data_IF_203730065237
#
_entry.id   IF_203730065237
#
_cell.length_a   1.000
_cell.length_b   1.000
_cell.length_c   1.000
_cell.angle_alpha   90.00
_cell.angle_beta   90.00
_cell.angle_gamma   90.00
#
_symmetry.space_group_name_H-M   'P 1'
#
loop_
_entity.id
_entity.type
_entity.pdbx_description
1 polymer ?
#
# COMPACT_ATOMS: atom_id res chain seq x y z
N UNK A 1 25.16 -20.01 -7.23
CA UNK A 1 23.93 -19.25 -6.64
C UNK A 1 22.66 -19.99 -6.79
N UNK A 2 22.39 -20.19 -5.70
CA UNK A 2 20.86 -21.17 -5.33
C UNK A 2 19.77 -20.44 -6.31
N UNK A 3 18.96 -21.95 -7.07
CA UNK A 3 17.96 -21.05 -7.79
C UNK A 3 17.43 -22.45 -8.10
N UNK A 4 16.36 -22.14 -8.07
CA UNK A 4 15.08 -23.61 -8.25
C UNK A 4 14.41 -23.52 -10.24
N UNK A 5 14.51 -24.69 -10.79
CA UNK A 5 13.92 -24.43 -12.16
C UNK A 5 12.47 -24.42 -12.32
N UNK A 6 12.46 -22.63 -12.11
CA UNK A 6 10.79 -22.37 -12.44
C UNK A 6 10.38 -22.52 -13.73
N UNK A 7 9.27 -22.51 -13.89
CA UNK A 7 8.59 -23.01 -15.20
C UNK A 7 8.10 -21.65 -16.18
N UNK A 8 8.42 -20.70 -15.67
CA UNK A 8 7.63 -19.71 -16.32
C UNK A 8 9.00 -18.68 -16.84
N UNK A 9 8.75 -19.07 -18.75
CA UNK A 9 9.30 -18.18 -19.20
C UNK A 9 9.01 -16.63 -19.71
N UNK A 10 9.81 -15.85 -19.49
CA UNK A 10 9.90 -14.43 -19.68
C UNK A 10 9.99 -14.22 -21.22
N UNK A 11 9.82 -13.59 -22.06
CA UNK A 11 10.26 -13.37 -23.81
C UNK A 11 11.62 -12.86 -23.53
N UNK A 12 12.29 -13.41 -23.97
CA UNK A 12 13.52 -12.92 -25.02
C UNK A 12 13.37 -12.31 -25.98
N UNK A 13 14.65 -10.95 -26.02
CA UNK A 13 14.62 -10.45 -27.44
C UNK A 13 15.72 -11.19 -28.01
N UNK A 14 15.16 -10.75 -29.57
CA UNK A 14 16.60 -11.19 -30.48
C UNK A 14 17.07 -9.92 -31.32
N UNK A 15 18.32 -9.49 -31.27
CA UNK A 15 18.32 -8.49 -32.59
C UNK A 15 19.25 -9.20 -33.14
N UNK A 16 19.23 -9.15 -34.56
CA UNK A 16 20.01 -9.88 -35.22
C UNK A 16 20.73 -8.76 -36.49
N UNK A 17 21.89 -8.48 -36.66
CA UNK A 17 22.50 -7.60 -37.99
C UNK A 17 23.39 -9.02 -38.40
N UNK A 18 24.17 -8.20 -39.93
CA UNK A 18 24.85 -8.99 -40.70
C UNK A 18 26.38 -9.42 -39.82
N UNK A 19 26.62 -8.79 -39.02
CA UNK A 19 27.67 -9.63 -37.96
C UNK A 19 27.55 -10.28 -36.65
N UNK A 20 26.36 -10.14 -36.61
CA UNK A 20 25.98 -10.84 -34.88
C UNK A 20 24.51 -10.66 -34.59
N UNK A 21 24.21 -12.08 -33.50
CA UNK A 21 23.04 -12.37 -33.22
C UNK A 21 22.86 -12.05 -31.64
N UNK A 22 22.47 -11.43 -31.18
CA UNK A 22 22.46 -10.94 -29.42
C UNK A 22 20.76 -11.07 -29.35
N UNK A 23 20.94 -12.18 -28.27
CA UNK A 23 19.71 -12.46 -27.54
C UNK A 23 19.76 -11.95 -25.72
N UNK A 24 18.85 -11.25 -25.50
CA UNK A 24 18.46 -10.84 -24.45
C UNK A 24 18.09 -12.02 -23.22
N UNK A 25 18.26 -12.46 -22.42
CA UNK A 25 17.45 -13.10 -21.35
C UNK A 25 17.52 -13.15 -19.79
N UNK A 26 16.42 -13.36 -19.07
CA UNK A 26 16.42 -12.52 -17.68
C UNK A 26 16.31 -14.07 -17.20
N UNK A 27 17.26 -14.37 -16.39
CA UNK A 27 17.85 -15.39 -15.33
C UNK A 27 17.49 -15.41 -14.04
N UNK A 28 16.89 -16.02 -12.84
CA UNK A 28 16.82 -16.20 -11.49
C UNK A 28 17.83 -15.12 -11.10
N UNK A 29 17.53 -14.40 -10.36
CA UNK A 29 18.61 -13.66 -9.37
C UNK A 29 19.44 -14.89 -8.10
N UNK A 30 18.67 -15.56 -7.62
CA UNK A 30 18.79 -16.31 -6.70
C UNK A 30 18.08 -16.73 -5.21
N UNK A 31 18.71 -16.46 -4.05
CA UNK A 31 18.28 -16.17 -2.81
C UNK A 31 17.40 -14.75 -3.10
N UNK A 32 16.06 -14.69 -2.52
CA UNK A 32 15.06 -13.20 -2.52
C UNK A 32 14.69 -13.52 -0.90
N UNK A 33 15.50 -12.19 -0.18
CA UNK A 33 14.43 -12.64 0.67
C UNK A 33 13.23 -11.18 1.01
N UNK A 34 11.99 -11.93 1.23
CA UNK A 34 10.76 -11.10 1.17
C UNK A 34 9.69 -10.65 2.28
N UNK A 35 9.98 -9.28 2.49
CA UNK A 35 10.11 -8.75 4.21
C UNK A 35 8.47 -8.72 3.83
N UNK A 36 7.21 -8.71 4.54
CA UNK A 36 6.10 -8.52 4.30
C UNK A 36 5.66 -7.94 5.61
N UNK A 37 4.85 -6.55 5.47
CA UNK A 37 3.70 -6.11 6.19
C UNK A 37 2.68 -7.08 6.81
N UNK A 38 1.84 -6.85 7.77
CA UNK A 38 0.59 -7.55 8.24
C UNK A 38 -0.75 -7.65 6.91
N UNK A 39 -0.38 -6.67 6.05
CA UNK A 39 -1.55 -6.43 5.10
C UNK A 39 -1.50 -7.18 3.96
N UNK A 40 -0.65 -7.63 3.67
CA UNK A 40 -0.17 -8.29 1.94
C UNK A 40 0.74 -9.06 2.21
N UNK A 41 0.94 -10.02 1.12
CA UNK A 41 2.71 -10.95 1.25
C UNK A 41 2.74 -11.25 -0.05
N UNK A 42 1.88 -10.61 -1.70
CA UNK A 42 2.19 -11.05 -2.75
C UNK A 42 3.65 -11.17 -3.96
N UNK A 43 4.35 -11.56 -3.08
CA UNK A 43 6.07 -11.21 -3.22
C UNK A 43 6.55 -12.67 -3.20
N UNK A 44 5.67 -14.10 -3.08
CA UNK A 44 6.62 -15.46 -3.18
C UNK A 44 6.19 -15.77 -4.48
N UNK A 45 4.64 -15.49 -4.88
CA UNK A 45 4.97 -16.33 -6.15
C UNK A 45 5.28 -15.49 -7.55
N UNK A 46 5.93 -14.40 -7.78
CA UNK A 46 6.30 -13.82 -8.96
C UNK A 46 8.00 -14.41 -9.02
N UNK A 47 8.58 -14.15 -7.54
CA UNK A 47 9.83 -14.45 -7.25
C UNK A 47 10.40 -16.24 -7.56
N UNK A 48 9.14 -17.31 -6.90
CA UNK A 48 9.30 -18.87 -7.18
C UNK A 48 9.28 -19.11 -8.97
N UNK A 49 8.28 -17.97 -9.13
CA UNK A 49 8.01 -18.36 -11.41
C UNK A 49 8.89 -17.95 -12.01
N UNK A 50 9.75 -17.15 -11.99
CA UNK A 50 11.35 -17.14 -12.55
C UNK A 50 12.46 -17.65 -11.89
N UNK A 51 12.25 -18.88 -10.75
CA UNK A 51 13.34 -19.91 -10.45
C UNK A 51 14.21 -18.86 -9.22
N UNK A 52 13.73 -18.23 -8.57
CA UNK A 52 14.21 -17.89 -7.40
C UNK A 52 14.43 -18.98 -6.19
N UNK A 53 15.20 -19.05 -5.03
CA UNK A 53 14.84 -19.19 -3.63
C UNK A 53 14.16 -18.18 -3.17
N UNK A 54 13.16 -18.47 -2.37
CA UNK A 54 12.06 -17.10 -1.24
C UNK A 54 13.02 -17.52 0.37
N UNK A 55 13.28 -16.35 1.12
CA UNK A 55 12.81 -16.27 2.38
C UNK A 55 11.92 -15.21 3.13
N UNK A 56 10.83 -15.75 3.46
CA UNK A 56 9.99 -14.95 3.98
C UNK A 56 10.07 -15.27 5.60
N UNK A 57 9.56 -13.37 5.14
CA UNK A 57 9.70 -12.59 6.50
C UNK A 57 8.63 -12.01 6.85
N UNK A 58 7.64 -12.53 7.84
CA UNK A 58 6.10 -11.81 8.21
C UNK A 58 6.55 -10.36 9.54
N UNK A 59 5.50 -10.02 8.89
CA UNK A 59 5.17 -8.77 10.30
C UNK A 59 5.19 -9.58 11.40
N UNK A 60 5.82 -9.39 12.50
CA UNK A 60 5.84 -9.84 13.73
C UNK A 60 4.31 -9.68 14.30
N UNK A 61 3.51 -9.02 13.82
CA UNK A 61 1.93 -8.76 14.28
C UNK A 61 1.30 -9.50 13.57
N UNK A 62 1.18 -10.32 12.57
CA UNK A 62 0.46 -10.70 12.23
C UNK A 62 1.48 -12.30 11.10
N UNK A 63 2.18 -13.38 11.56
CA UNK A 63 2.72 -14.43 11.25
C UNK A 63 2.02 -14.84 10.86
N UNK A 64 0.96 -15.81 11.38
CA UNK A 64 0.19 -17.08 11.17
C UNK A 64 -0.37 -17.54 9.96
N UNK A 65 -0.73 -16.65 9.40
CA UNK A 65 -0.64 -16.98 8.07
C UNK A 65 -0.20 -17.50 7.13
N UNK A 66 1.15 -16.37 7.25
CA UNK A 66 2.03 -16.79 6.21
C UNK A 66 3.05 -18.12 6.68
N UNK A 67 3.27 -18.30 8.11
CA UNK A 67 3.66 -19.48 8.52
C UNK A 67 2.88 -20.32 8.09
N UNK A 68 1.61 -20.50 8.25
CA UNK A 68 0.89 -21.86 7.94
C UNK A 68 0.80 -22.09 6.21
N UNK A 69 0.81 -21.06 5.29
CA UNK A 69 1.07 -20.62 3.80
C UNK A 69 2.14 -21.73 3.68
N UNK A 70 3.23 -21.46 4.31
CA UNK A 70 4.62 -21.72 4.08
C UNK A 70 4.87 -23.10 4.13
N UNK A 71 4.21 -23.62 5.47
CA UNK A 71 4.08 -25.20 5.89
C UNK A 71 3.29 -26.00 5.22
N UNK A 72 2.36 -24.97 4.34
CA UNK A 72 1.62 -26.15 3.52
C UNK A 72 2.48 -26.56 2.28
N UNK A 73 2.72 -25.03 1.58
CA UNK A 73 4.09 -25.16 0.75
C UNK A 73 5.17 -26.02 0.58
N UNK A 74 5.66 -25.98 1.27
CA UNK A 74 6.96 -27.07 1.56
C UNK A 74 6.80 -28.28 1.44
N UNK A 75 5.46 -29.10 1.29
CA UNK A 75 4.98 -30.36 1.05
C UNK A 75 5.15 -30.14 -0.54
N UNK A 76 5.40 -29.00 -1.01
CA UNK A 76 5.79 -29.54 -2.10
C UNK A 76 6.94 -28.99 -3.05
N UNK A 77 7.53 -28.03 -2.28
CA UNK A 77 8.74 -27.65 -2.70
C UNK A 77 9.79 -28.53 -2.46
N UNK A 78 11.48 -28.69 -2.78
CA UNK A 78 12.20 -29.04 -2.65
C UNK A 78 12.71 -28.24 -1.54
N UNK A 79 13.27 -28.61 0.01
CA UNK A 79 14.05 -28.15 0.96
C UNK A 79 15.08 -27.18 0.03
N UNK A 80 14.77 -26.05 1.16
CA UNK A 80 15.55 -25.11 0.65
C UNK A 80 14.80 -23.86 -0.55
N UNK A 81 14.02 -24.06 -1.13
CA UNK A 81 13.13 -23.47 -2.26
C UNK A 81 12.18 -22.02 -1.71
N UNK A 82 11.33 -22.58 -0.79
CA UNK A 82 10.48 -21.91 -0.22
C UNK A 82 10.84 -22.01 1.67
N UNK A 83 11.22 -20.94 2.32
CA UNK A 83 11.41 -20.25 3.74
C UNK A 83 10.62 -19.81 4.35
N UNK A 84 10.71 -19.68 5.68
CA UNK A 84 9.76 -18.75 6.50
C UNK A 84 10.45 -18.39 7.54
N UNK A 85 10.58 -17.28 7.82
CA UNK A 85 11.56 -17.20 9.11
C UNK A 85 10.70 -15.87 10.36
N UNK A 86 9.57 -16.37 11.24
CA UNK A 86 8.85 -15.24 11.75
C UNK A 86 9.56 -14.79 12.94
N UNK A 87 10.21 -13.56 13.37
CA UNK A 87 10.93 -12.95 14.63
C UNK A 87 9.64 -12.06 15.23
N UNK A 88 10.54 -10.91 16.57
CA UNK A 88 9.92 -10.07 16.94
C UNK A 88 10.47 -8.83 16.57
N UNK A 89 10.81 -8.92 15.28
CA UNK A 89 11.17 -7.77 14.47
C UNK A 89 12.85 -7.31 14.01
N UNK A 90 13.64 -8.73 14.72
CA UNK A 90 14.84 -8.15 14.73
C UNK A 90 15.60 -8.59 13.79
N UNK A 91 14.99 -9.52 13.07
CA UNK A 91 15.94 -9.84 11.91
C UNK A 91 15.89 -9.20 10.53
N UNK A 92 15.03 -8.57 10.11
CA UNK A 92 14.99 -8.07 8.72
C UNK A 92 16.68 -7.11 9.01
N UNK A 93 17.48 -6.71 9.34
CA UNK A 93 18.63 -6.11 9.60
C UNK A 93 19.79 -6.98 9.20
N UNK A 94 19.69 -8.44 9.22
CA UNK A 94 20.02 -9.21 9.22
C UNK A 94 19.94 -10.34 7.86
N UNK A 95 18.41 -10.24 7.26
CA UNK A 95 18.44 -10.19 5.82
C UNK A 95 18.89 -9.54 4.90
N UNK A 96 18.54 -8.28 5.68
CA UNK A 96 19.27 -6.93 5.49
C UNK A 96 20.89 -7.24 4.41
N UNK A 97 21.52 -7.52 5.60
CA UNK A 97 23.60 -7.55 5.35
C UNK A 97 23.48 -8.85 4.68
N UNK A 98 22.95 -9.82 4.62
CA UNK A 98 23.87 -11.06 4.19
C UNK A 98 23.76 -11.29 2.81
N UNK A 99 25.32 -11.41 3.36
CA UNK A 99 25.56 -11.49 1.71
C UNK A 99 25.53 -12.53 0.23
N UNK A 100 25.13 -13.53 1.16
CA UNK A 100 24.29 -14.83 0.12
C UNK A 100 22.75 -14.36 -0.13
N UNK A 101 22.32 -13.47 0.05
CA UNK A 101 20.73 -12.72 -0.30
C UNK A 101 21.04 -11.83 -1.84
N UNK A 102 20.57 -12.00 -2.98
CA UNK A 102 20.74 -11.26 -4.15
C UNK A 102 19.72 -9.89 -3.95
N UNK A 103 18.61 -10.51 -3.54
CA UNK A 103 17.83 -9.56 -3.44
C UNK A 103 16.45 -9.12 -2.44
N UNK A 104 16.44 -7.69 -2.12
CA UNK A 104 15.43 -7.56 -0.64
C UNK A 104 14.28 -7.04 -1.53
N UNK A 105 12.85 -7.35 -1.61
CA UNK A 105 11.56 -7.05 -1.57
C UNK A 105 11.15 -7.34 -0.31
N UNK A 106 10.30 -5.51 -0.20
CA UNK A 106 10.22 -5.46 1.23
C UNK A 106 8.85 -3.96 0.56
N UNK A 107 7.97 -4.63 1.67
CA UNK A 107 6.60 -3.57 1.61
C UNK A 107 6.45 -3.40 2.94
N UNK A 108 6.33 -2.18 3.25
CA UNK A 108 6.11 -1.22 4.63
C UNK A 108 6.30 -0.15 4.85
N UNK A 109 6.53 0.65 5.49
CA UNK A 109 6.87 1.71 6.14
C UNK A 109 7.82 2.77 5.23
N UNK A 110 6.87 4.12 4.90
CA UNK A 110 8.69 4.78 3.83
C UNK A 110 9.60 4.80 5.03
N UNK A 111 9.99 4.98 6.10
CA UNK A 111 11.22 4.99 6.99
C UNK A 111 12.31 3.85 6.92
N UNK A 112 11.68 3.19 7.20
CA UNK A 112 11.48 1.27 7.11
C UNK A 112 12.35 0.77 5.51
N UNK A 113 11.90 1.28 4.61
CA UNK A 113 11.96 0.94 3.22
C UNK A 113 13.46 2.19 3.31
N UNK A 114 13.61 3.09 3.34
CA UNK A 114 14.94 4.00 3.21
C UNK A 114 16.23 3.62 3.72
N UNK A 115 15.76 2.58 5.29
CA UNK A 115 16.84 2.20 5.99
C UNK A 115 17.36 0.79 5.24
N UNK A 116 15.93 0.04 4.98
CA UNK A 116 16.72 -1.53 4.05
C UNK A 116 17.63 -0.73 2.74
N UNK A 117 16.91 0.67 2.17
CA UNK A 117 18.06 0.82 1.03
C UNK A 117 19.08 0.86 1.31
N UNK A 118 19.45 2.09 2.24
CA UNK A 118 20.57 2.19 2.97
C UNK A 118 21.87 0.85 3.27
N UNK A 119 20.77 -0.14 4.01
CA UNK A 119 21.67 -1.17 4.14
C UNK A 119 21.86 -2.19 3.12
N UNK A 120 21.12 -2.19 2.29
CA UNK A 120 21.52 -2.81 0.55
C UNK A 120 22.04 -2.51 0.28
N UNK A 121 22.86 -1.15 -0.12
CA UNK A 121 24.07 -0.88 -0.56
C UNK A 121 25.16 -1.25 0.04
N UNK A 122 25.50 -1.65 0.72
CA UNK A 122 26.89 -2.11 1.40
C UNK A 122 27.22 -3.74 0.62
N UNK A 123 26.18 -3.73 -0.07
CA UNK A 123 26.08 -5.34 -0.80
C UNK A 123 25.69 -5.01 -2.23
N UNK A 124 25.19 -3.61 -2.62
CA UNK A 124 24.78 -3.86 -4.00
C UNK A 124 23.79 -4.79 -4.17
N UNK A 125 22.87 -5.15 -3.17
CA UNK A 125 21.61 -6.42 -3.91
C UNK A 125 20.51 -5.56 -4.28
N UNK A 126 19.61 -5.99 -5.04
CA UNK A 126 18.40 -5.22 -5.69
C UNK A 126 17.45 -5.54 -4.51
N UNK A 127 17.15 -4.13 -4.64
CA UNK A 127 15.80 -3.75 -3.67
C UNK A 127 15.00 -3.51 -4.29
N UNK A 128 13.24 -4.18 -3.86
CA UNK A 128 12.22 -3.85 -4.40
C UNK A 128 11.56 -3.23 -3.23
N UNK A 129 10.65 -1.67 -3.44
CA UNK A 129 10.31 -1.27 -1.90
C UNK A 129 8.93 -0.78 -2.69
N UNK A 130 8.04 -1.20 -1.83
CA UNK A 130 6.48 -0.96 -2.08
C UNK A 130 6.07 -0.29 -0.83
N UNK A 131 5.68 1.16 -0.67
CA UNK A 131 6.19 2.01 0.57
C UNK A 131 4.15 2.69 0.48
N UNK A 132 4.41 3.61 1.72
CA UNK A 132 3.10 4.18 2.23
C UNK A 132 2.67 5.12 0.92
N UNK A 133 1.73 5.65 0.74
CA UNK A 133 0.73 6.34 -0.21
C UNK A 133 0.07 7.23 0.99
N UNK A 134 -0.15 8.25 0.37
CA UNK A 134 -0.83 9.23 0.29
C UNK A 134 -1.98 9.57 -0.64
N UNK A 135 -2.79 8.52 -0.65
CA UNK A 135 -3.76 8.47 -2.36
C UNK A 135 -4.99 9.18 -2.17
N UNK A 136 -5.07 10.16 -2.98
CA UNK A 136 -6.30 11.00 -3.45
C UNK A 136 -7.37 10.39 -4.38
N UNK A 137 -8.89 10.34 -3.99
CA UNK A 137 -9.10 10.19 -4.92
C UNK A 137 -9.65 11.96 -5.40
N UNK A 138 -10.36 11.93 -6.48
CA UNK A 138 -10.54 12.87 -7.18
C UNK A 138 -12.14 13.24 -7.61
N UNK A 139 -12.86 13.54 -6.93
CA UNK A 139 -14.32 13.74 -7.62
C UNK A 139 -14.77 14.96 -8.01
N UNK A 140 -15.23 14.56 -9.75
CA UNK A 140 -15.51 15.66 -10.51
C UNK A 140 -17.11 16.20 -10.66
N UNK A 141 -17.64 17.45 -11.13
CA UNK A 141 -18.88 17.30 -10.46
C UNK A 141 -20.06 16.98 -12.21
N UNK A 142 -19.62 16.44 -12.33
CA UNK A 142 -20.13 15.70 -13.65
C UNK A 142 -20.86 13.88 -13.14
N UNK A 143 -20.33 13.34 -12.18
CA UNK A 143 -20.36 12.02 -11.14
C UNK A 143 -21.80 12.15 -11.45
N UNK A 144 -22.73 10.75 -11.00
CA UNK A 144 -23.74 10.38 -10.39
C UNK A 144 -23.43 9.95 -8.76
N UNK A 145 -23.62 11.23 -8.12
CA UNK A 145 -23.40 10.78 -6.83
C UNK A 145 -23.72 10.04 -5.65
N UNK A 146 -25.14 9.18 -6.03
CA UNK A 146 -25.71 7.84 -5.47
C UNK A 146 -24.97 6.48 -5.75
N UNK A 147 -24.44 6.70 -7.33
CA UNK A 147 -23.64 5.49 -7.62
C UNK A 147 -22.37 5.49 -7.04
N UNK A 148 -22.06 6.00 -7.20
CA UNK A 148 -20.08 6.35 -6.45
C UNK A 148 -20.15 6.21 -5.32
N UNK A 149 -20.68 6.34 -4.23
CA UNK A 149 -20.46 7.10 -2.84
C UNK A 149 -20.38 5.87 -2.14
N UNK A 150 -21.38 4.22 -2.30
CA UNK A 150 -20.55 3.47 -1.56
C UNK A 150 -19.39 2.69 -2.29
N UNK A 151 -18.70 2.94 -3.35
CA UNK A 151 -17.49 2.85 -4.27
C UNK A 151 -16.75 3.74 -2.90
N UNK A 152 -16.63 5.08 -3.60
CA UNK A 152 -15.94 5.83 -2.28
C UNK A 152 -15.52 5.95 -1.09
N UNK A 153 -16.50 5.49 -0.42
CA UNK A 153 -16.45 5.04 0.93
C UNK A 153 -16.11 4.06 1.00
N UNK A 154 -16.19 3.28 0.78
CA UNK A 154 -15.02 1.49 0.71
C UNK A 154 -13.79 1.86 0.59
N UNK A 155 -13.90 2.55 -0.16
CA UNK A 155 -12.24 2.69 -0.97
C UNK A 155 -11.32 3.74 0.40
N UNK A 156 -11.99 3.89 1.06
CA UNK A 156 -11.59 4.85 2.55
C UNK A 156 -11.40 3.91 3.28
N UNK A 157 -13.30 2.84 3.59
CA UNK A 157 -12.54 2.30 4.97
C UNK A 157 -12.77 1.05 5.09
N UNK A 158 -12.41 0.53 3.61
CA UNK A 158 -12.31 -1.47 3.72
C UNK A 158 -10.86 -1.20 4.18
N UNK A 159 -11.01 -2.42 5.25
CA UNK A 159 -9.68 -2.84 6.26
C UNK A 159 -9.81 -1.94 7.04
N UNK A 160 -10.67 -1.07 7.69
CA UNK A 160 -10.99 -0.35 8.59
C UNK A 160 -9.21 0.88 8.31
N UNK A 161 -9.58 1.28 6.85
CA UNK A 161 -8.47 2.27 6.22
C UNK A 161 -7.35 1.41 6.11
N UNK A 162 -6.82 0.40 6.37
CA UNK A 162 -5.49 -0.44 6.76
C UNK A 162 -4.80 -0.90 5.05
N UNK A 163 -4.73 -0.27 3.82
CA UNK A 163 -4.46 -0.46 2.89
C UNK A 163 -3.43 0.29 2.71
N UNK A 164 -2.56 -0.11 1.93
CA UNK A 164 -1.25 1.38 1.06
C UNK A 164 -2.14 1.74 0.26
N UNK A 165 -3.10 1.45 -0.45
CA UNK A 165 -4.16 2.08 -1.52
C UNK A 165 -5.49 2.76 -1.25
N UNK A 166 -5.39 2.79 0.08
CA UNK A 166 -6.68 3.52 0.68
C UNK A 166 -6.87 4.91 0.17
N UNK A 167 -8.14 5.39 -0.29
CA UNK A 167 -8.54 6.99 -0.44
C UNK A 167 -8.15 7.51 1.43
N UNK A 168 -6.91 8.53 1.00
CA UNK A 168 -6.62 8.71 2.20
C UNK A 168 -6.75 10.45 2.13
N UNK A 169 -7.23 11.43 1.17
CA UNK A 169 -7.33 12.37 0.78
C UNK A 169 -8.56 12.19 -0.35
N UNK A 170 -10.07 12.74 0.14
CA UNK A 170 -11.28 13.26 -1.38
C UNK A 170 -11.21 14.44 -1.02
N UNK A 171 -10.79 14.56 -2.30
CA UNK A 171 -11.04 15.94 -2.60
C UNK A 171 -12.09 16.14 -4.11
N UNK A 172 -13.48 17.04 -3.44
CA UNK A 172 -14.52 17.16 -4.27
C UNK A 172 -14.64 18.73 -4.58
N UNK A 173 -15.27 19.01 -5.85
CA UNK A 173 -15.54 19.63 -6.91
C UNK A 173 -16.47 20.68 -6.25
N UNK A 174 -16.51 21.86 -5.89
CA UNK A 174 -17.21 22.66 -4.99
C UNK A 174 -18.44 22.74 -5.17
N UNK A 175 -18.94 22.48 -6.53
CA UNK A 175 -20.28 22.13 -7.61
C UNK A 175 -20.89 21.50 -6.52
N UNK A 176 -20.46 20.37 -6.46
CA UNK A 176 -21.16 19.14 -6.00
C UNK A 176 -20.67 18.90 -4.64
N UNK A 177 -19.89 19.67 -3.12
CA UNK A 177 -19.31 19.42 -2.40
C UNK A 177 -20.38 19.35 -1.08
N UNK A 178 -21.20 20.20 -0.59
CA UNK A 178 -22.18 19.73 0.24
C UNK A 178 -23.29 18.34 0.00
N UNK A 179 -23.27 18.25 -1.24
CA UNK A 179 -24.63 17.07 -1.48
C UNK A 179 -23.61 15.91 -0.93
N UNK A 180 -22.42 15.94 -2.11
CA UNK A 180 -21.59 14.34 -1.89
C UNK A 180 -21.20 14.41 -0.34
N UNK A 181 -20.53 15.27 0.49
CA UNK A 181 -20.17 15.31 1.75
C UNK A 181 -21.13 14.62 2.52
N UNK A 182 -22.54 15.33 2.50
CA UNK A 182 -24.03 14.33 2.72
C UNK A 182 -23.97 13.32 2.92
N UNK A 183 -24.15 13.19 1.54
CA UNK A 183 -23.91 11.17 1.03
C UNK A 183 -23.58 10.83 1.71
N UNK A 184 -22.29 10.84 1.63
CA UNK A 184 -20.73 9.96 2.24
C UNK A 184 -21.00 10.24 3.99
N UNK A 185 -21.28 11.05 4.45
CA UNK A 185 -21.84 10.78 5.72
C UNK A 185 -22.97 10.05 6.17
N UNK A 186 -24.62 9.83 5.34
CA UNK A 186 -24.75 9.14 5.35
C UNK A 186 -24.76 7.64 5.02
N UNK A 187 -23.89 7.32 4.28
CA UNK A 187 -23.62 5.77 4.04
C UNK A 187 -22.17 5.30 4.91
N UNK A 188 -21.91 6.56 5.28
CA UNK A 188 -20.49 6.33 6.27
C UNK A 188 -21.24 5.78 7.66
N UNK A 189 -22.36 6.18 8.19
CA UNK A 189 -23.51 5.86 9.46
C UNK A 189 -23.79 4.68 9.21
N UNK A 190 -23.91 3.73 8.02
CA UNK A 190 -24.48 2.45 7.84
C UNK A 190 -24.06 1.57 8.03
N UNK A 191 -22.32 1.59 7.83
CA UNK A 191 -21.37 0.73 8.18
C UNK A 191 -21.49 0.57 9.81
N UNK A 192 -21.08 -0.96 9.89
CA UNK A 192 -21.40 -1.42 11.26
C UNK A 192 -19.91 -1.73 11.96
N UNK A 193 -19.07 -1.38 13.10
CA UNK A 193 -17.86 -1.41 13.76
C UNK A 193 -17.97 -2.43 14.04
N UNK A 194 -17.08 -3.17 13.82
CA UNK A 194 -17.39 -5.07 15.22
C UNK A 194 -16.93 -6.16 14.24
N UNK A 195 -17.13 -7.33 14.91
CA UNK A 195 -16.70 -8.38 14.16
C UNK A 195 -17.14 -9.26 13.31
N UNK A 196 -18.46 -8.55 12.89
CA UNK A 196 -19.06 -8.59 11.79
C UNK A 196 -20.45 -10.09 12.10
N UNK A 197 -21.37 -9.91 11.80
CA UNK A 197 -22.74 -11.41 11.22
C UNK A 197 -23.77 -10.64 10.97
N UNK A 198 -24.34 -9.17 10.65
CA UNK A 198 -25.22 -9.04 9.83
C UNK A 198 -24.91 -8.81 8.19
N UNK A 199 -25.24 -9.24 7.29
CA UNK A 199 -25.48 -9.30 6.01
C UNK A 199 -24.94 -7.82 5.26
N UNK A 200 -24.41 -6.94 6.06
CA UNK A 200 -24.30 -5.26 5.37
C UNK A 200 -22.45 -5.06 5.66
N UNK A 201 -21.98 -3.72 5.30
CA UNK A 201 -20.68 -3.83 5.37
C UNK A 201 -20.08 -3.27 6.58
N UNK A 202 -18.88 -4.20 7.42
CA UNK A 202 -18.49 -4.43 8.26
C UNK A 202 -17.09 -3.96 8.33
N UNK A 203 -16.93 -2.77 8.98
CA UNK A 203 -15.50 -2.48 9.59
C UNK A 203 -14.82 -2.92 10.85
N UNK A 204 -13.89 -3.47 10.97
CA UNK A 204 -12.93 -4.62 11.76
C UNK A 204 -12.32 -3.50 12.18
N UNK A 205 -11.30 -3.95 13.60
CA UNK A 205 -10.49 -3.48 14.63
C UNK A 205 -9.11 -3.05 13.62
N UNK A 206 -8.59 -1.64 14.54
CA UNK A 206 -7.48 -1.57 13.85
C UNK A 206 -6.21 -2.90 14.23
N UNK A 207 -5.25 -2.65 13.72
CA UNK A 207 -4.27 -4.06 13.66
C UNK A 207 -3.73 -4.43 15.12
N UNK A 208 -3.49 -3.35 16.14
CA UNK A 208 -2.70 -3.29 17.32
C UNK A 208 -2.54 -1.87 17.99
N UNK A 209 -2.04 -2.24 18.81
CA UNK A 209 -2.57 -1.14 19.98
C UNK A 209 -1.51 -0.16 19.99
N UNK A 210 -0.11 0.07 19.03
CA UNK A 210 0.15 1.18 18.69
C UNK A 210 -0.42 1.91 17.74
N UNK A 211 -0.60 1.10 16.67
CA UNK A 211 -1.46 1.88 15.33
C UNK A 211 -2.68 2.46 15.67
N UNK A 212 -3.55 1.73 17.07
CA UNK A 212 -4.72 2.28 17.46
C UNK A 212 -4.42 4.11 18.56
N UNK A 213 -3.42 3.51 19.02
CA UNK A 213 -3.01 4.66 20.11
C UNK A 213 -2.55 6.20 19.24
N UNK A 214 -1.79 5.81 18.13
CA UNK A 214 -1.34 7.10 17.04
C UNK A 214 -2.85 7.72 16.51
N UNK A 215 -3.69 6.49 15.74
CA UNK A 215 -4.91 7.25 15.78
C UNK A 215 -5.64 7.86 16.48
N UNK A 216 -5.88 7.75 17.75
CA UNK A 216 -6.01 8.68 18.79
C UNK A 216 -5.43 9.31 19.02
N UNK A 217 -4.17 9.63 19.00
CA UNK A 217 -3.57 11.16 19.15
C UNK A 217 -3.63 11.61 17.87
N UNK A 218 -3.90 11.49 16.69
CA UNK A 218 -3.97 12.49 15.07
C UNK A 218 -5.70 13.03 15.71
N UNK A 219 -6.54 12.18 15.86
CA UNK A 219 -7.83 12.56 15.86
C UNK A 219 -7.96 13.75 17.03
N UNK A 220 -7.35 13.30 18.38
CA UNK A 220 -7.22 14.24 19.33
C UNK A 220 -6.44 15.85 19.02
N UNK A 221 -5.85 15.93 18.02
CA UNK A 221 -4.82 16.53 17.61
C UNK A 221 -5.72 17.57 16.87
N UNK A 222 -6.27 16.82 15.80
CA UNK A 222 -7.64 17.45 15.02
C UNK A 222 -8.75 18.51 16.12
N UNK A 223 -8.97 17.33 16.92
CA UNK A 223 -9.84 18.53 17.87
C UNK A 223 -9.40 19.81 18.67
N UNK A 224 -8.24 19.36 18.79
CA UNK A 224 -7.50 20.20 19.59
C UNK A 224 -7.09 21.68 18.82
N UNK A 225 -6.93 21.16 16.91
CA UNK A 225 -7.09 22.60 16.65
C UNK A 225 -8.40 23.15 16.01
N UNK A 226 -9.28 22.76 16.51
CA UNK A 226 -10.46 23.44 16.13
C UNK A 226 -10.72 22.76 14.54
N UNK A 227 -10.79 21.32 14.26
CA UNK A 227 -10.71 21.39 12.99
C UNK A 227 -12.61 20.54 12.97
N UNK A 228 -13.01 20.59 11.55
CA UNK A 228 -14.60 20.52 11.79
C UNK A 228 -14.73 19.06 11.36
N UNK A 229 -15.40 17.95 12.08
CA UNK A 229 -15.67 16.92 11.99
C UNK A 229 -17.18 16.90 10.79
N UNK A 230 -17.29 16.64 10.14
CA UNK A 230 -18.66 16.27 9.52
C UNK A 230 -19.43 14.76 9.81
N UNK A 231 -18.76 14.16 9.96
CA UNK A 231 -18.81 12.78 10.87
C UNK A 231 -17.66 12.36 11.87
N UNK A 232 -18.22 13.15 13.24
CA UNK A 232 -17.22 12.37 14.49
C UNK A 232 -18.14 11.30 15.30
N UNK A 233 -17.24 10.42 16.19
CA UNK A 233 -17.93 9.27 16.97
C UNK A 233 -19.21 10.02 17.66
N UNK A 234 -20.17 9.23 17.73
CA UNK A 234 -21.57 9.26 18.24
C UNK A 234 -21.83 9.47 19.62
N UNK A 235 -22.10 10.36 20.07
CA UNK A 235 -22.59 11.17 21.14
C UNK A 235 -22.86 9.99 22.25
N UNK A 236 -22.28 9.62 23.26
CA UNK A 236 -22.36 8.11 23.83
C UNK A 236 -22.22 7.13 23.49
N UNK A 237 -21.46 6.67 22.22
CA UNK A 237 -20.09 5.53 22.34
C UNK A 237 -20.70 4.11 22.43
N UNK A 238 -22.50 4.03 22.14
CA UNK A 238 -22.47 2.76 22.37
C UNK A 238 -22.28 2.00 20.43
N UNK A 239 -21.66 1.32 20.06
CA UNK A 239 -21.32 0.24 19.15
C UNK A 239 -22.14 -1.42 19.94
N UNK A 240 -22.76 -1.68 18.36
CA UNK A 240 -23.67 -2.68 18.65
C UNK A 240 -22.78 -3.86 19.51
N UNK A 241 -23.18 -4.55 20.62
CA UNK A 241 -21.99 -5.80 21.57
C UNK A 241 -22.86 -6.98 21.72
N UNK A 242 -23.64 -7.29 20.62
CA UNK A 242 -24.47 -8.73 20.57
C UNK A 242 -23.87 -10.36 20.59
N UNK A 243 -22.39 -9.43 20.33
CA UNK A 243 -20.82 -10.61 20.36
C UNK A 243 -20.11 -10.48 20.93
N UNK A 244 -19.45 -9.41 22.14
CA UNK A 244 -18.24 -9.06 22.16
C UNK A 244 -17.99 -7.96 23.08
N UNK A 245 -17.47 -7.69 24.16
CA UNK A 245 -17.45 -6.59 24.91
C UNK A 245 -16.35 -5.56 24.23
N UNK A 246 -16.70 -4.38 24.51
CA UNK A 246 -15.39 -3.47 23.31
C UNK A 246 -14.43 -3.01 24.22
N UNK A 247 -14.35 -3.63 25.56
CA UNK A 247 -13.44 -2.96 26.47
C UNK A 247 -12.18 -3.86 25.91
N UNK A 248 -12.35 -4.20 25.50
CA UNK A 248 -11.09 -6.08 25.10
C UNK A 248 -10.85 -5.33 23.43
N UNK A 249 -11.05 -4.64 22.73
CA UNK A 249 -10.38 -4.25 21.04
C UNK A 249 -10.24 -2.76 20.36
N UNK A 250 -9.28 -2.85 19.28
CA UNK A 250 -8.76 -1.78 18.90
C UNK A 250 -9.65 -0.85 18.09
N UNK A 251 -11.09 -0.46 18.02
CA UNK A 251 -12.12 -0.41 16.86
C UNK A 251 -11.93 1.35 17.07
N UNK A 252 -12.35 1.96 15.96
CA UNK A 252 -12.50 2.90 16.06
C UNK A 252 -13.51 2.97 14.76
N UNK A 253 -14.15 4.50 15.13
CA UNK A 253 -15.48 4.77 14.30
C UNK A 253 -14.65 5.64 12.71
N UNK A 254 -15.28 5.36 11.89
CA UNK A 254 -14.89 6.36 10.84
C UNK A 254 -15.15 7.54 10.81
N UNK A 255 -14.45 8.61 10.59
CA UNK A 255 -14.05 9.90 10.68
C UNK A 255 -14.32 10.86 9.63
N UNK A 256 -14.62 11.81 9.61
CA UNK A 256 -14.85 12.44 8.05
C UNK A 256 -14.08 13.84 8.60
N UNK A 257 -13.47 14.82 8.51
CA UNK A 257 -12.74 15.85 8.19
C UNK A 257 -13.18 17.14 7.66
N UNK A 258 -14.07 17.87 7.37
CA UNK A 258 -14.77 18.80 6.90
C UNK A 258 -13.75 19.81 6.86
N UNK A 259 -13.31 20.20 5.08
CA UNK A 259 -12.31 21.19 5.37
C UNK A 259 -11.26 21.76 6.06
N UNK A 260 -10.28 21.19 6.13
CA UNK A 260 -9.30 20.59 7.15
C UNK A 260 -8.45 22.01 6.21
N UNK A 261 -7.42 22.70 6.92
CA UNK A 261 -6.33 23.47 5.79
C UNK A 261 -5.39 22.63 5.44
N UNK A 262 -5.46 23.31 3.88
CA UNK A 262 -4.38 22.36 2.89
C UNK A 262 -3.24 21.91 3.78
N UNK A 263 -2.46 22.68 4.63
CA UNK A 263 -1.06 22.53 4.41
C UNK A 263 -1.35 21.53 6.03
N UNK A 264 -2.29 20.59 6.24
CA UNK A 264 -2.56 20.07 8.04
C UNK A 264 -2.23 18.49 7.78
N UNK A 265 -0.66 18.42 8.61
CA UNK A 265 -0.48 16.87 8.49
C UNK A 265 -1.99 15.87 7.83
N UNK A 266 -3.03 15.93 8.76
CA UNK A 266 -4.25 15.12 7.72
C UNK A 266 -4.45 15.13 6.22
N UNK A 267 -4.04 16.21 5.87
CA UNK A 267 -3.97 16.70 4.76
C UNK A 267 -2.55 16.25 3.81
N UNK A 268 -1.68 16.28 4.47
CA UNK A 268 0.05 16.38 3.60
C UNK A 268 0.91 14.42 3.82
N UNK A 269 0.47 14.44 5.04
CA UNK A 269 1.19 13.16 5.45
C UNK A 269 -0.12 11.90 5.24
N UNK A 270 0.65 11.10 5.24
CA UNK A 270 -0.16 9.32 5.42
C UNK A 270 -0.45 9.81 6.65
N UNK A 271 -1.68 9.11 7.65
CA UNK A 271 -2.66 9.28 8.86
C UNK A 271 -1.38 8.52 9.65
N UNK A 272 -0.19 8.54 9.48
CA UNK A 272 0.37 8.03 10.90
C UNK A 272 2.33 7.90 10.03
N UNK A 273 2.52 8.80 9.25
CA UNK A 273 3.77 9.45 9.09
C UNK A 273 4.46 9.16 10.30
N UNK A 274 5.69 8.64 10.27
CA UNK A 274 6.32 8.77 11.55
C UNK A 274 6.35 10.04 12.28
N UNK A 275 5.91 11.07 13.01
CA UNK A 275 6.52 12.09 14.31
C UNK A 275 7.39 11.28 15.45
N UNK A 276 8.54 11.36 15.96
CA UNK A 276 8.97 10.81 16.90
C UNK A 276 9.14 9.65 17.18
N UNK A 277 9.61 8.61 16.34
CA UNK A 277 10.21 7.97 17.04
C UNK A 277 11.58 7.32 16.76
N UNK A 278 12.63 7.60 18.05
CA UNK A 278 14.00 7.69 17.79
C UNK A 278 14.26 6.60 16.64
N UNK A 279 15.12 7.69 15.94
CA UNK A 279 15.36 7.31 14.45
C UNK A 279 16.75 6.99 14.25
N UNK A 280 17.73 7.11 15.43
CA UNK A 280 18.76 6.57 15.60
C UNK A 280 19.19 5.09 15.91
N UNK A 281 18.29 4.44 16.07
CA UNK A 281 18.24 2.82 15.49
C UNK A 281 18.20 2.30 14.50
N UNK A 282 19.12 1.68 13.95
CA UNK A 282 18.77 0.12 12.57
C UNK A 282 17.27 -0.55 13.24
N UNK A 283 17.70 -1.12 14.58
CA UNK A 283 16.78 -1.94 15.01
C UNK A 283 15.28 -1.82 15.26
N UNK A 284 14.63 -0.20 15.67
CA UNK A 284 13.59 -0.09 16.18
C UNK A 284 13.06 0.33 15.00
N UNK A 285 13.44 0.19 13.84
CA UNK A 285 12.02 0.85 13.22
C UNK A 285 12.06 -0.50 11.65
N UNK A 286 12.73 -1.26 11.65
CA UNK A 286 11.92 -2.51 11.28
C UNK A 286 10.90 -3.30 12.02
N UNK A 287 10.64 -2.65 13.08
CA UNK A 287 9.48 -3.65 14.15
C UNK A 287 7.95 -2.79 13.48
N UNK A 288 8.37 -1.67 12.87
CA UNK A 288 7.19 -0.60 12.04
C UNK A 288 7.00 -1.38 10.51
N UNK A 289 6.73 -2.51 10.59
CA UNK A 289 7.15 -2.60 8.92
C UNK A 289 5.46 -2.60 8.66
N UNK A 290 4.40 -1.95 8.85
CA UNK A 290 3.63 -0.54 8.40
C UNK A 290 3.47 0.36 9.27
N UNK A 291 3.47 1.78 8.48
CA UNK A 291 2.65 2.31 9.18
C UNK A 291 0.94 2.15 8.90
N UNK A 292 0.38 2.64 10.02
CA UNK A 292 -1.48 2.44 9.83
C UNK A 292 -1.45 3.05 9.06
N UNK A 293 -3.00 3.12 8.38
CA UNK A 293 -3.99 3.54 7.98
C UNK A 293 -5.13 3.78 8.94
N UNK A 294 -6.07 4.60 9.23
CA UNK A 294 -6.96 4.65 10.09
C UNK A 294 -8.36 5.19 9.05
N UNK A 295 -9.43 4.80 10.26
CA UNK A 295 -10.74 5.25 9.71
C UNK A 295 -11.16 7.20 9.53
N UNK A 296 -10.17 7.77 9.57
CA UNK A 296 -10.25 9.31 9.14
C UNK A 296 -9.78 9.77 7.86
N UNK A 297 -11.18 10.50 7.60
CA UNK A 297 -9.92 11.02 5.83
C UNK A 297 -10.81 12.65 6.31
N UNK A 298 -9.36 13.34 5.58
CA UNK A 298 -10.25 14.69 5.36
C UNK A 298 -10.79 14.73 3.49
N UNK A 299 -11.61 15.55 3.86
CA UNK A 299 -12.56 15.99 2.43
C UNK A 299 -12.42 17.59 2.08
N UNK A 300 -11.91 17.90 0.72
CA UNK A 300 -11.42 19.34 0.79
C UNK A 300 -11.76 19.90 -0.66
N UNK A 301 -12.62 20.74 -0.44
CA UNK A 301 -13.04 21.17 -1.96
C UNK A 301 -11.89 21.64 -2.63
N UNK A 302 -12.43 21.72 -4.12
CA UNK A 302 -11.80 22.28 -5.09
C UNK A 302 -12.27 23.05 -6.31
N UNK A 303 -11.76 23.35 -6.81
CA UNK A 303 -12.39 24.54 -8.24
C UNK A 303 -11.75 24.34 -9.58
N UNK A 304 -10.92 23.67 -9.68
CA UNK A 304 -10.20 23.46 -11.25
C UNK A 304 -9.27 22.54 -11.06
N UNK A 305 -8.97 22.08 -12.29
CA UNK A 305 -8.04 20.93 -12.31
C UNK A 305 -7.00 21.16 -12.25
N UNK A 306 -6.16 22.24 -12.88
CA UNK A 306 -4.64 22.75 -12.06
C UNK A 306 -4.87 22.59 -10.38
N UNK A 307 -5.53 23.08 -9.69
CA UNK A 307 -5.53 23.34 -8.22
C UNK A 307 -5.85 21.97 -7.74
N UNK A 308 -6.53 21.25 -7.94
CA UNK A 308 -6.24 19.58 -7.65
C UNK A 308 -5.14 18.81 -8.21
N UNK A 309 -4.56 19.02 -9.33
CA UNK A 309 -3.50 18.41 -9.71
C UNK A 309 -2.41 18.61 -8.96
N UNK A 310 -1.96 19.73 -8.64
CA UNK A 310 -0.95 20.84 -7.75
C UNK A 310 -1.55 19.74 -6.36
N UNK A 311 -2.43 20.28 -5.38
CA UNK A 311 -2.68 19.38 -4.30
C UNK A 311 -2.48 18.02 -3.96
N UNK A 312 -2.74 16.91 -5.40
CA UNK A 312 -2.26 16.12 -5.32
C UNK A 312 -1.12 15.89 -5.54
N UNK A 313 -0.41 16.33 -6.04
CA UNK A 313 1.07 16.23 -6.75
C UNK A 313 1.92 16.74 -5.02
N UNK A 314 1.25 17.68 -4.73
CA UNK A 314 1.83 18.01 -2.98
C UNK A 314 2.63 17.30 -2.47
N UNK A 315 2.64 16.05 -2.37
CA UNK A 315 3.00 15.18 -1.87
C UNK A 315 4.01 14.60 -1.90
N UNK A 316 5.13 14.32 -0.77
CA UNK A 316 6.40 13.43 -0.80
C UNK A 316 5.92 11.64 -1.41
N UNK A 317 4.97 11.52 -1.17
CA UNK A 317 4.13 10.19 -1.70
C UNK A 317 3.47 10.14 -2.84
N UNK A 318 3.06 8.96 -3.32
CA UNK A 318 2.99 8.89 -5.08
C UNK A 318 2.57 7.16 -5.61
N UNK A 319 2.33 6.89 -4.54
CA UNK A 319 1.61 5.59 -4.67
C UNK A 319 0.37 5.26 -5.91
N UNK A 320 -0.87 5.73 -5.74
CA UNK A 320 -1.76 6.04 -6.23
C UNK A 320 -2.79 6.80 -6.06
N UNK A 321 -3.65 7.02 -7.07
CA UNK A 321 -4.66 8.25 -6.83
C UNK A 321 -6.02 7.14 -7.85
N UNK A 322 -7.63 8.02 -7.33
CA UNK A 322 -8.85 7.85 -7.82
C UNK A 322 -9.19 9.05 -8.59
N UNK A 323 -9.93 8.57 -9.65
CA UNK A 323 -10.47 10.21 -10.23
C UNK A 323 -11.84 9.98 -10.89
N UNK A 324 -12.98 10.52 -10.31
CA UNK A 324 -14.36 10.00 -10.49
C UNK A 324 -15.07 11.03 -11.71
N UNK A 325 -15.12 10.43 -12.27
CA UNK A 325 -15.49 11.61 -13.74
C UNK A 325 -16.70 10.62 -15.02
N UNK A 326 -17.39 11.28 -15.26
CA UNK A 326 -18.49 10.73 -16.07
C UNK A 326 -17.62 11.04 -17.53
N UNK A 327 -16.97 12.13 -18.07
CA UNK A 327 -15.99 12.50 -19.13
C UNK A 327 -14.88 12.00 -19.04
N UNK A 328 -14.32 10.46 -19.96
CA UNK A 328 -13.51 9.63 -20.11
C UNK A 328 -12.12 10.37 -20.32
N UNK A 329 -12.48 11.51 -21.38
CA UNK A 329 -10.91 12.25 -21.48
C UNK A 329 -10.94 13.09 -20.81
N UNK A 330 -11.71 13.82 -19.87
CA UNK A 330 -11.49 14.86 -18.71
C UNK A 330 -10.48 13.59 -17.53
N UNK A 331 -11.43 12.73 -17.16
CA UNK A 331 -10.50 11.62 -15.83
C UNK A 331 -9.13 11.32 -16.80
N UNK A 332 -8.80 10.81 -17.99
CA UNK A 332 -7.64 10.32 -18.45
C UNK A 332 -6.52 12.00 -18.39
N UNK A 333 -7.20 12.80 -18.90
CA UNK A 333 -6.39 14.19 -18.48
C UNK A 333 -5.69 14.34 -17.57
N UNK A 334 -6.50 14.21 -16.50
CA UNK A 334 -6.49 14.60 -14.87
C UNK A 334 -5.17 13.34 -14.25
N UNK A 335 -5.62 12.12 -14.77
CA UNK A 335 -4.89 11.11 -14.75
C UNK A 335 -3.27 11.35 -15.21
N UNK A 336 -3.03 11.83 -16.77
CA UNK A 336 -1.65 11.71 -17.38
C UNK A 336 -0.90 13.07 -16.18
N UNK A 337 -1.43 13.62 -15.43
CA UNK A 337 -0.45 14.91 -14.91
C UNK A 337 -0.58 14.44 -13.02
N UNK A 338 -1.03 13.11 -12.69
CA UNK A 338 -0.96 13.13 -11.66
C UNK A 338 0.67 12.36 -11.34
N UNK A 339 1.44 12.41 -10.29
CA UNK A 339 2.59 12.21 -10.31
C UNK A 339 2.45 10.99 -9.04
N UNK A 340 1.78 9.53 -9.39
CA UNK A 340 1.27 8.47 -9.00
C UNK A 340 1.57 7.09 -10.04
N UNK A 341 2.05 6.16 -9.36
CA UNK A 341 2.52 4.90 -10.04
C UNK A 341 1.04 4.19 -10.65
N UNK A 342 0.06 4.54 -9.85
CA UNK A 342 -1.52 4.02 -10.80
C UNK A 342 -2.78 4.65 -10.32
N UNK A 343 -3.59 5.29 -11.54
CA UNK A 343 -4.72 5.85 -11.40
C UNK A 343 -5.39 4.70 -11.48
N UNK A 344 -6.82 5.15 -10.86
CA UNK A 344 -7.92 4.53 -10.98
C UNK A 344 -9.02 5.16 -11.83
N UNK A 345 -9.54 5.07 -12.92
CA UNK A 345 -10.93 5.75 -13.06
C UNK A 345 -11.98 5.39 -13.14
N UNK A 346 -12.88 5.68 -12.32
CA UNK A 346 -14.35 5.48 -12.08
C UNK A 346 -14.43 4.11 -10.62
N UNK A 347 -13.35 4.08 -10.18
CA UNK A 347 -13.43 2.64 -9.52
C UNK A 347 -12.49 3.16 -7.95
N UNK A 348 -12.50 2.77 -7.07
CA UNK A 348 -11.24 2.95 -6.08
C UNK A 348 -10.25 2.04 -6.18
N UNK A 349 -9.06 2.08 -5.61
CA UNK A 349 -8.13 1.35 -5.81
C UNK A 349 -8.09 -0.04 -5.57
N UNK A 350 -7.93 -0.43 -6.45
CA UNK A 350 -8.27 -2.26 -7.07
C UNK A 350 -7.53 -2.40 -7.93
N UNK A 351 -6.08 -3.00 -6.94
CA UNK A 351 -4.76 -3.62 -8.35
C UNK A 351 -4.82 -5.15 -8.95
N UNK A 352 -4.41 -5.24 -10.12
CA UNK A 352 -4.90 -6.14 -10.47
C UNK A 352 -3.40 -6.99 -10.99
N UNK A 353 -3.56 -8.61 -10.21
CA UNK A 353 -1.96 -8.51 -10.14
C UNK A 353 -1.28 -9.30 -11.68
N UNK A 354 -2.25 -8.64 -12.91
CA UNK A 354 -1.55 -8.31 -14.35
C UNK A 354 -0.90 -7.56 -14.66
N UNK A 355 -1.36 -6.16 -14.24
CA UNK A 355 -0.93 -5.28 -14.12
C UNK A 355 0.25 -4.40 -13.13
N UNK A 356 1.39 -3.92 -13.77
CA UNK A 356 2.11 -3.00 -12.84
C UNK A 356 1.69 -2.38 -12.18
N UNK A 357 2.28 -2.34 -10.80
CA UNK A 357 1.80 -2.19 -9.77
C UNK A 357 3.17 -1.24 -9.13
N UNK A 358 3.40 -0.20 -9.26
CA UNK A 358 4.54 0.55 -8.91
C UNK A 358 4.17 1.58 -7.83
N UNK A 359 5.13 2.47 -7.58
CA UNK A 359 5.41 3.84 -6.38
C UNK A 359 5.98 4.87 -6.98
N UNK A 360 5.46 6.00 -7.43
CA UNK A 360 6.30 7.29 -7.73
C UNK A 360 6.66 7.86 -6.30
N UNK A 361 7.72 9.22 -6.77
CA UNK A 361 8.54 9.49 -5.28
C UNK A 361 8.80 8.90 -4.31
N UNK A 362 8.32 8.85 -2.70
CA UNK A 362 8.61 7.87 -1.59
C UNK A 362 7.94 7.01 -1.72
N UNK A 363 6.89 6.61 -2.44
CA UNK A 363 6.09 5.47 -2.44
C UNK A 363 6.30 4.26 -2.71
N UNK A 364 8.02 4.35 -3.22
CA UNK A 364 8.33 3.21 -3.65
C UNK A 364 9.30 3.15 -4.78
N UNK A 365 10.14 1.94 -4.71
CA UNK A 365 11.30 1.72 -5.94
C UNK A 365 10.85 0.29 -6.76
N UNK A 366 11.00 0.13 -7.87
CA UNK A 366 10.78 -0.94 -8.83
C UNK A 366 9.29 -1.17 -8.76
N UNK A 367 8.98 -2.32 -8.99
CA UNK A 367 7.71 -3.09 -9.89
C UNK A 367 7.44 -4.08 -8.86
N UNK A 368 5.90 -3.89 -8.52
CA UNK A 368 5.25 -5.45 -8.22
C UNK A 368 4.06 -5.97 -9.12
N UNK A 369 3.75 -6.99 -9.29
CA UNK A 369 2.57 -7.43 -10.83
C UNK A 369 2.95 -7.20 -11.72
N UNK A 370 2.24 -7.85 -12.62
CA UNK A 370 2.61 -7.67 -14.33
C UNK A 370 4.01 -8.63 -14.72
N UNK A 371 4.06 -8.52 -15.96
CA UNK A 371 5.81 -9.23 -16.44
C UNK A 371 6.39 -8.47 -15.82
N UNK A 372 6.69 -6.89 -15.56
CA UNK A 372 7.16 -6.14 -15.23
C UNK A 372 7.92 -6.75 -13.97
N UNK A 373 7.04 -6.94 -13.07
CA UNK A 373 7.18 -7.70 -11.80
C UNK A 373 7.93 -8.80 -11.67
N UNK A 374 7.44 -9.38 -12.21
CA UNK A 374 8.49 -10.97 -12.58
C UNK A 374 9.96 -10.70 -12.85
N UNK A 375 9.98 -9.59 -14.03
CA UNK A 375 11.35 -9.01 -14.44
C UNK A 375 12.32 -8.67 -13.13
N UNK A 376 11.43 -7.83 -12.30
CA UNK A 376 12.24 -7.37 -11.25
C UNK A 376 12.70 -8.65 -10.11
N UNK A 377 12.67 -9.56 -10.48
CA UNK A 377 13.20 -10.84 -9.82
C UNK A 377 14.03 -11.65 -10.85
N UNK A 378 14.15 -10.52 -11.61
CA UNK A 378 15.13 -11.55 -12.67
C UNK A 378 16.81 -10.61 -13.10
N UNK A 379 17.86 -11.14 -13.44
CA UNK A 379 18.66 -10.78 -13.94
C UNK A 379 18.98 -10.46 -15.73
N UNK A 380 19.31 -9.62 -15.99
CA UNK A 380 19.69 -9.37 -17.26
C UNK A 380 21.02 -10.17 -17.92
N UNK A 381 20.79 -11.11 -19.03
CA UNK A 381 22.07 -11.36 -19.76
C UNK A 381 21.32 -11.59 -21.38
N UNK A 382 22.97 -10.57 -21.43
CA UNK A 382 22.89 -10.39 -23.03
C UNK A 382 24.07 -11.33 -23.80
N UNK A 383 23.78 -12.33 -24.39
CA UNK A 383 24.15 -12.92 -25.50
C UNK A 383 24.46 -12.69 -26.84
N UNK A 384 26.14 -12.64 -26.89
CA UNK A 384 26.52 -11.74 -28.26
C UNK A 384 27.62 -13.58 -29.11
N UNK A 385 26.34 -13.60 -30.43
CA UNK A 385 27.16 -14.24 -31.30
C UNK A 385 27.98 -13.70 -32.25
N UNK A 386 28.93 -13.71 -32.83
CA UNK A 386 29.47 -13.28 -34.01
C UNK A 386 29.31 -14.37 -35.14
N UNK A 387 28.76 -13.86 -36.40
CA UNK A 387 28.43 -14.85 -37.52
C UNK A 387 30.12 -15.40 -37.89
#
# INVERSE_FOLDING_TARGET
MLTFPGSHALPHQVFEDDDKVVTVRYEARGVVAAICPWNSFGKIAPALAVGNCVIVKPSPFTPYTTLKFVELAQSIFPPGVLQVVADDGTLGPHLVNHPGIQQISFTGSTATGKKVMEAAAKTMKKVTLELGGNDASIIMPDVDIEKIIPEVAMGAWWNSGQSCIATKRLYIHKSIYEDFLKALVEFTKSISVGCGSGGGPVMGPVQNEMQFMKLKGLIAGCRERGYIFALDEPEGGRIDLSRQSLDSGFFLWPMIVDDPPAESSLVMEEQFGESNVDQTSFTTCLNCIADGQGPIIPCVPFSTEDSVITAVNGTSTGLSASVWCNSVHTAQRIASQLDVGTVFINGPGRPDPRVPFSGHKESGMGIEYGVMGLVEYCQVKSIVRYK
#
